data_IF_232050811688
#
_entry.id   IF_232050811688
#
_cell.length_a   1.000
_cell.length_b   1.000
_cell.length_c   1.000
_cell.angle_alpha   90.00
_cell.angle_beta   90.00
_cell.angle_gamma   90.00
#
_symmetry.space_group_name_H-M   'P 1'
#
loop_
_entity.id
_entity.type
_entity.pdbx_description
1 polymer ?
#
# COMPACT_ATOMS: atom_id res chain seq x y z
N UNK A 1 -25.98 -10.41 9.85
CA UNK A 1 -24.18 -10.43 10.03
C UNK A 1 -23.58 -10.98 9.08
N UNK A 2 -23.00 -10.37 8.02
CA UNK A 2 -22.06 -10.63 6.97
C UNK A 2 -21.04 -11.60 7.71
N UNK A 3 -20.81 -12.77 7.72
CA UNK A 3 -19.41 -13.67 7.69
C UNK A 3 -18.49 -13.21 6.45
N UNK A 4 -17.77 -12.56 7.14
CA UNK A 4 -16.62 -11.83 6.04
C UNK A 4 -15.40 -13.09 6.48
N UNK A 5 -15.19 -13.65 5.43
CA UNK A 5 -13.74 -14.58 5.93
C UNK A 5 -12.98 -13.55 5.02
N UNK A 6 -11.83 -13.96 5.22
CA UNK A 6 -10.72 -12.97 5.00
C UNK A 6 -10.23 -14.14 3.79
N UNK A 7 -10.08 -13.24 2.83
CA UNK A 7 -9.56 -13.50 1.18
C UNK A 7 -7.69 -13.56 0.84
N UNK A 8 -7.18 -15.04 0.52
CA UNK A 8 -6.06 -14.50 0.37
C UNK A 8 -5.72 -13.22 -1.02
N UNK A 9 -5.17 -12.48 -0.70
CA UNK A 9 -4.78 -11.39 -2.01
C UNK A 9 -3.11 -11.45 -2.02
N UNK A 10 -2.71 -11.52 -3.09
CA UNK A 10 -1.46 -10.94 -3.63
C UNK A 10 -1.26 -9.79 -3.99
N UNK A 11 -0.68 -8.64 -3.46
CA UNK A 11 -0.14 -7.19 -4.11
C UNK A 11 0.87 -7.46 -4.41
N UNK A 12 1.32 -7.08 -6.15
CA UNK A 12 2.58 -6.35 -5.88
C UNK A 12 2.74 -5.15 -6.49
N UNK A 13 4.01 -4.45 -6.52
CA UNK A 13 4.32 -3.06 -7.42
C UNK A 13 5.84 -3.14 -7.98
N UNK A 14 5.38 -3.03 -9.11
CA UNK A 14 6.45 -3.41 -10.48
C UNK A 14 6.94 -1.96 -10.81
N UNK A 15 8.27 -1.50 -10.90
CA UNK A 15 8.57 -0.40 -11.80
C UNK A 15 8.72 -0.98 -13.32
N UNK A 16 8.63 -0.59 -14.30
CA UNK A 16 8.82 -0.85 -15.66
C UNK A 16 10.20 -0.61 -16.06
N UNK A 17 10.58 0.86 -15.83
CA UNK A 17 11.97 1.18 -15.96
C UNK A 17 12.94 1.31 -14.86
N UNK A 18 12.63 0.88 -13.79
CA UNK A 18 13.64 0.91 -13.10
C UNK A 18 14.00 -0.81 -12.51
N UNK A 19 15.15 -1.01 -11.65
CA UNK A 19 15.09 -2.68 -11.16
C UNK A 19 14.17 -2.57 -9.93
N UNK A 20 12.56 -2.12 -9.51
CA UNK A 20 12.10 -2.06 -8.46
C UNK A 20 11.12 -3.04 -8.14
N UNK A 21 11.26 -4.10 -7.68
CA UNK A 21 9.80 -4.64 -7.54
C UNK A 21 9.79 -5.47 -6.07
N UNK A 22 7.92 -5.42 -5.94
CA UNK A 22 8.03 -5.64 -4.69
C UNK A 22 6.44 -6.54 -4.38
N UNK A 23 6.35 -7.83 -4.01
CA UNK A 23 4.82 -8.66 -3.53
C UNK A 23 4.72 -9.03 -2.36
N UNK A 24 3.77 -8.95 -1.73
CA UNK A 24 2.92 -8.86 -0.21
C UNK A 24 1.64 -9.71 -0.48
N UNK A 25 2.07 -10.97 -0.01
CA UNK A 25 0.90 -12.12 0.00
C UNK A 25 0.24 -11.87 1.82
N UNK A 26 -0.99 -11.84 1.76
CA UNK A 26 -1.31 -11.53 2.69
C UNK A 26 -3.10 -11.86 3.08
N UNK A 27 -3.70 -12.22 3.88
CA UNK A 27 -5.21 -12.16 3.90
C UNK A 27 -5.86 -10.74 3.84
N UNK A 28 -7.19 -10.63 3.20
CA UNK A 28 -7.67 -9.34 3.16
C UNK A 28 -9.00 -9.62 3.25
N UNK A 29 -9.44 -8.20 3.96
CA UNK A 29 -11.11 -8.23 4.03
C UNK A 29 -11.58 -7.58 2.93
N UNK A 30 -12.64 -8.33 1.46
CA UNK A 30 -12.91 -7.66 0.92
C UNK A 30 -14.42 -7.18 1.16
N UNK A 31 -14.73 -6.09 0.69
CA UNK A 31 -16.46 -5.55 0.97
C UNK A 31 -16.56 -4.76 -0.16
N UNK A 32 -17.74 -4.65 -0.30
CA UNK A 32 -18.61 -4.29 -1.51
C UNK A 32 -19.45 -2.95 -0.83
N UNK A 33 -19.19 -1.33 -1.33
CA UNK A 33 -20.11 -0.40 -0.34
C UNK A 33 -21.35 -0.53 -0.90
N UNK A 34 -21.13 0.00 -2.24
CA UNK A 34 -22.15 0.03 -3.70
C UNK A 34 -22.25 -0.60 -4.71
N UNK A 35 -22.88 -0.25 -5.42
CA UNK A 35 -22.55 -0.93 -7.12
C UNK A 35 -21.02 -0.37 -7.39
N UNK A 36 -20.34 -1.49 -8.29
CA UNK A 36 -18.89 -1.06 -8.83
C UNK A 36 -18.17 -0.32 -7.54
N UNK A 37 -18.37 -0.57 -6.46
CA UNK A 37 -17.60 0.45 -5.42
C UNK A 37 -17.02 -0.53 -4.55
N UNK A 38 -16.39 -1.32 -4.24
CA UNK A 38 -15.33 -2.05 -3.29
C UNK A 38 -14.36 -1.68 -2.24
N UNK A 39 -13.93 -2.10 -0.94
CA UNK A 39 -12.97 -2.19 -0.54
C UNK A 39 -12.29 -3.15 0.03
N UNK A 40 -11.01 -2.83 0.02
CA UNK A 40 -10.54 -3.92 0.27
C UNK A 40 -9.35 -3.53 1.43
N UNK A 41 -9.41 -4.22 2.86
CA UNK A 41 -7.93 -3.94 3.77
C UNK A 41 -7.25 -5.19 3.58
N UNK A 42 -5.98 -4.64 3.47
CA UNK A 42 -4.93 -5.31 3.73
C UNK A 42 -4.47 -5.47 5.07
N UNK A 43 -3.93 -6.59 6.37
CA UNK A 43 -3.27 -6.48 7.79
C UNK A 43 -1.68 -6.62 6.95
N UNK A 44 -0.88 -5.77 6.74
CA UNK A 44 0.52 -6.03 6.71
C UNK A 44 1.24 -6.99 8.21
N UNK A 45 1.45 -8.22 7.93
CA UNK A 45 1.99 -8.74 8.75
C UNK A 45 3.54 -8.02 9.28
N UNK A 46 3.35 -7.90 10.14
CA UNK A 46 4.42 -6.97 11.15
C UNK A 46 5.80 -7.52 11.00
N UNK A 47 6.23 -6.38 10.19
CA UNK A 47 7.75 -6.28 9.94
C UNK A 47 8.53 -6.23 10.94
N UNK A 48 9.14 -7.05 12.02
CA UNK A 48 9.74 -6.83 12.97
C UNK A 48 11.29 -6.32 12.32
N UNK A 49 11.03 -4.61 12.72
CA UNK A 49 12.30 -4.07 12.23
C UNK A 49 13.45 -5.21 12.74
N UNK A 50 14.76 -5.39 12.83
CA UNK A 50 15.52 -5.71 12.77
C UNK A 50 16.02 -4.30 13.27
N UNK A 51 16.45 -4.48 14.58
CA UNK A 51 17.15 -3.27 15.28
C UNK A 51 19.01 -3.50 15.13
N UNK A 52 19.16 -2.67 14.59
CA UNK A 52 20.58 -2.71 13.93
C UNK A 52 21.09 -2.62 15.64
N UNK A 53 21.33 -4.05 15.95
CA UNK A 53 22.12 -4.22 17.67
C UNK A 53 23.49 -4.00 17.08
N UNK A 54 24.37 -3.39 17.04
CA UNK A 54 25.87 -3.57 17.10
C UNK A 54 25.99 -5.32 17.90
N UNK A 55 26.81 -6.12 17.82
CA UNK A 55 26.88 -7.14 18.62
C UNK A 55 27.64 -6.76 19.28
N UNK A 56 27.40 -6.59 20.60
CA UNK A 56 28.49 -6.62 21.82
C UNK A 56 28.88 -7.87 22.53
N UNK A 57 29.72 -7.94 22.39
CA UNK A 57 30.24 -9.59 22.50
C UNK A 57 29.83 -9.43 24.12
N UNK A 58 29.56 -10.53 24.24
CA UNK A 58 28.84 -10.78 26.20
C UNK A 58 27.93 -11.11 26.91
N UNK A 59 26.80 -11.03 26.43
CA UNK A 59 25.48 -10.88 27.60
C UNK A 59 24.52 -12.16 26.58
N UNK A 60 23.68 -13.01 27.70
CA UNK A 60 22.73 -13.51 27.37
C UNK A 60 21.71 -12.91 27.17
N UNK A 61 21.35 -11.77 26.01
CA UNK A 61 20.01 -10.91 26.05
C UNK A 61 18.53 -11.91 26.26
N UNK A 62 18.14 -11.90 27.65
CA UNK A 62 16.94 -11.87 27.67
C UNK A 62 16.06 -10.77 27.02
N UNK A 63 15.39 -11.29 25.63
CA UNK A 63 14.74 -10.41 24.68
C UNK A 63 13.43 -10.00 25.48
N UNK A 64 13.32 -8.68 25.94
CA UNK A 64 12.16 -8.14 26.66
C UNK A 64 11.53 -7.29 25.31
N UNK A 65 9.96 -8.27 25.02
CA UNK A 65 9.28 -7.89 24.38
C UNK A 65 8.66 -6.71 24.73
N UNK A 66 9.48 -5.66 24.36
CA UNK A 66 8.68 -3.96 24.38
C UNK A 66 8.85 -3.13 23.27
N UNK A 67 7.57 -3.93 22.65
CA UNK A 67 6.57 -2.62 21.98
C UNK A 67 5.49 -3.04 21.19
N UNK A 68 4.50 -3.09 21.63
CA UNK A 68 2.90 -3.58 20.39
C UNK A 68 3.41 -3.01 19.55
N UNK A 69 3.69 -2.90 18.49
CA UNK A 69 3.79 -2.66 17.25
C UNK A 69 2.32 -2.98 16.43
N UNK A 70 1.56 -2.19 16.15
CA UNK A 70 0.44 -2.08 15.43
C UNK A 70 0.93 -2.48 13.84
N UNK A 71 -0.48 -3.44 13.55
CA UNK A 71 0.04 -3.89 11.93
C UNK A 71 -0.54 -2.82 11.08
N UNK A 72 0.43 -3.30 10.33
CA UNK A 72 0.06 -1.56 9.00
C UNK A 72 -0.95 -2.02 8.23
N UNK A 73 -2.03 -1.32 7.93
CA UNK A 73 -3.14 -1.72 7.43
C UNK A 73 -2.82 -0.38 6.34
N UNK A 74 -3.44 -1.53 4.97
CA UNK A 74 -3.46 -0.72 3.62
C UNK A 74 -5.09 -0.90 3.44
N UNK A 75 -5.73 0.20 2.98
CA UNK A 75 -7.00 0.05 2.44
C UNK A 75 -6.75 0.90 1.34
N UNK A 76 -7.51 -0.11 0.62
CA UNK A 76 -7.83 0.34 -1.31
C UNK A 76 -9.42 0.81 -1.53
N UNK A 77 -9.74 1.70 -1.64
CA UNK A 77 -10.76 1.50 -2.72
C UNK A 77 -10.83 1.40 -3.95
N UNK A 78 -11.63 0.90 -4.40
CA UNK A 78 -11.66 0.02 -5.87
C UNK A 78 -12.98 0.50 -6.08
N UNK A 79 -12.25 1.07 -7.82
CA UNK A 79 -14.04 0.90 -8.50
C UNK A 79 -13.18 0.90 -9.98
N UNK A 80 -13.80 1.05 -11.50
CA UNK A 80 -13.58 0.76 -12.09
C UNK A 80 -12.77 2.27 -13.26
N UNK A 81 -13.29 3.10 -12.00
CA UNK A 81 -13.05 4.43 -12.73
C UNK A 81 -11.41 5.36 -11.78
N UNK A 82 -11.57 5.02 -10.66
CA UNK A 82 -10.71 5.40 -9.52
C UNK A 82 -10.64 4.13 -8.45
N UNK A 83 -9.53 4.42 -8.15
CA UNK A 83 -8.73 3.62 -6.94
C UNK A 83 -7.76 4.83 -5.90
N UNK A 84 -8.18 4.39 -4.68
CA UNK A 84 -7.85 5.36 -3.86
C UNK A 84 -6.71 3.76 -2.65
N UNK A 85 -5.44 4.27 -2.55
CA UNK A 85 -4.77 3.37 -1.59
C UNK A 85 -4.51 4.08 -0.14
N UNK A 86 -4.13 3.99 1.06
CA UNK A 86 -4.27 4.63 2.30
C UNK A 86 -3.24 3.71 2.89
N UNK A 87 -2.45 3.80 3.24
CA UNK A 87 -1.50 2.94 4.15
C UNK A 87 -1.22 4.14 5.73
N UNK A 88 -2.09 3.13 7.06
CA UNK A 88 -1.65 3.86 7.95
C UNK A 88 -1.41 3.05 8.93
N UNK A 89 -0.11 3.22 9.25
CA UNK A 89 1.14 2.35 10.31
C UNK A 89 2.15 3.19 11.35
N UNK A 90 1.50 2.73 12.41
CA UNK A 90 3.35 2.66 13.46
C UNK A 90 3.63 4.01 13.53
N UNK A 91 2.83 5.25 12.88
CA UNK A 91 3.00 6.64 13.32
C UNK A 91 4.28 7.17 12.27
N UNK A 92 5.07 6.63 11.89
CA UNK A 92 6.10 6.84 11.90
C UNK A 92 6.23 7.66 9.91
N UNK A 93 5.49 6.48 9.38
CA UNK A 93 4.90 7.02 8.05
C UNK A 93 3.55 6.42 7.34
N UNK A 94 3.31 7.58 6.40
CA UNK A 94 1.69 7.15 5.93
C UNK A 94 1.69 7.47 4.68
N UNK A 95 0.94 7.31 3.78
CA UNK A 95 0.47 7.89 2.18
C UNK A 95 -0.40 7.32 2.04
N UNK A 96 -0.64 8.56 1.16
CA UNK A 96 -1.97 8.38 0.25
C UNK A 96 -2.45 8.52 -1.00
N UNK A 97 -2.40 7.41 -2.05
CA UNK A 97 -2.35 7.47 -3.00
C UNK A 97 -3.62 7.47 -3.70
N UNK A 98 -4.23 8.93 -4.83
CA UNK A 98 -5.05 8.70 -5.87
C UNK A 98 -4.86 8.10 -7.48
N UNK A 99 -5.57 7.53 -7.93
CA UNK A 99 -5.69 6.75 -9.29
C UNK A 99 -6.59 7.06 -10.25
N UNK A 100 -6.55 8.06 -11.36
CA UNK A 100 -8.19 7.70 -12.38
C UNK A 100 -7.44 7.74 -13.42
N UNK A 101 -7.37 7.05 -14.42
CA UNK A 101 -7.20 6.88 -15.73
C UNK A 101 -7.44 8.52 -16.63
N UNK A 102 -6.53 8.57 -17.35
CA UNK A 102 -6.04 9.71 -17.80
C UNK A 102 -6.03 11.11 -17.16
N UNK A 103 -5.89 11.13 -15.51
CA UNK A 103 -5.71 12.29 -14.77
C UNK A 103 -4.73 12.37 -13.97
N UNK A 104 -4.19 13.02 -13.68
CA UNK A 104 -2.90 13.42 -12.84
C UNK A 104 -3.55 13.81 -11.03
N UNK A 105 -3.27 12.67 -10.73
CA UNK A 105 -3.60 12.23 -9.54
C UNK A 105 -2.63 12.87 -8.48
N UNK A 106 -2.80 12.54 -7.26
CA UNK A 106 -2.05 13.33 -6.33
C UNK A 106 -1.64 12.41 -4.98
N UNK A 107 0.03 11.93 -4.61
CA UNK A 107 0.18 10.90 -4.25
C UNK A 107 0.88 11.76 -2.77
N UNK A 108 0.62 11.44 -1.56
CA UNK A 108 0.82 12.52 -0.41
C UNK A 108 1.78 11.13 0.35
N UNK A 109 2.80 11.65 0.85
CA UNK A 109 3.56 10.86 2.04
C UNK A 109 3.67 12.01 2.98
N UNK A 110 4.01 11.22 4.14
CA UNK A 110 3.85 11.80 5.18
C UNK A 110 5.01 10.92 6.38
N UNK A 111 6.57 11.83 6.22
CA UNK A 111 7.19 11.34 7.03
C UNK A 111 6.86 11.89 8.45
N UNK A 112 6.72 11.17 9.60
CA UNK A 112 7.58 11.54 10.81
C UNK A 112 9.16 11.39 11.29
N UNK A 113 9.69 12.25 11.10
CA UNK A 113 10.97 12.26 11.94
C UNK A 113 11.38 13.24 13.19
N UNK A 114 12.54 13.24 13.85
CA UNK A 114 12.84 13.71 15.10
C UNK A 114 12.71 15.13 14.52
N UNK A 115 12.50 15.85 13.58
CA UNK A 115 12.89 17.11 13.10
C UNK A 115 11.12 17.65 13.44
N UNK A 116 10.71 18.23 14.01
CA UNK A 116 9.13 18.79 14.83
C UNK A 116 8.72 19.70 13.44
N UNK A 117 8.85 19.19 12.13
CA UNK A 117 8.26 19.62 11.40
C UNK A 117 7.41 17.95 10.62
N UNK A 118 5.80 18.74 10.62
CA UNK A 118 5.11 17.18 9.93
C UNK A 118 5.30 17.46 8.45
N UNK A 119 6.45 17.12 7.87
CA UNK A 119 7.06 17.33 6.22
C UNK A 119 6.26 16.51 5.38
N UNK A 120 5.06 16.73 4.39
CA UNK A 120 4.46 16.18 3.79
C UNK A 120 5.45 16.76 2.05
N UNK A 121 5.47 15.45 1.82
CA UNK A 121 5.83 14.92 0.57
C UNK A 121 4.61 14.64 -0.63
N UNK A 122 4.33 15.46 -1.23
CA UNK A 122 3.59 15.90 -2.23
C UNK A 122 4.06 15.30 -3.72
N UNK A 123 3.90 14.16 -4.47
CA UNK A 123 4.37 13.92 -5.73
C UNK A 123 3.28 14.01 -6.81
N UNK A 124 3.45 13.83 -8.00
CA UNK A 124 2.39 13.64 -9.13
C UNK A 124 2.12 12.38 -9.42
N UNK A 125 0.93 11.61 -9.72
CA UNK A 125 0.78 10.68 -10.63
C UNK A 125 -0.10 10.91 -11.88
N UNK A 126 0.38 10.27 -12.86
CA UNK A 126 -0.56 10.34 -13.79
C UNK A 126 -0.74 8.78 -14.48
N UNK A 127 -2.47 8.56 -14.07
CA UNK A 127 -2.75 6.99 -14.64
C UNK A 127 -2.75 6.81 -15.94
N UNK A 128 -2.19 6.04 -16.51
CA UNK A 128 -2.12 5.59 -17.95
C UNK A 128 -3.50 4.45 -18.59
N UNK A 129 -3.61 3.87 -17.18
CA UNK A 129 -4.32 2.41 -17.38
C UNK A 129 -4.66 2.23 -16.08
N UNK A 130 -6.21 1.74 -15.67
CA UNK A 130 -6.77 1.44 -14.59
C UNK A 130 -7.72 0.17 -15.15
N UNK A 131 -7.00 -1.20 -14.71
CA UNK A 131 -7.98 -2.12 -15.15
C UNK A 131 -8.83 -2.96 -14.11
N UNK A 132 -9.75 -2.90 -13.40
CA UNK A 132 -10.50 -3.83 -12.80
C UNK A 132 -11.60 -4.99 -13.58
N UNK A 133 -11.08 -6.21 -13.30
CA UNK A 133 -11.78 -7.28 -13.39
C UNK A 133 -12.30 -8.05 -12.56
N UNK A 134 -13.38 -8.34 -12.43
CA UNK A 134 -14.75 -9.28 -11.67
C UNK A 134 -16.08 -9.38 -12.21
N UNK A 135 -16.44 -10.16 -11.67
CA UNK A 135 -17.99 -10.32 -11.52
C UNK A 135 -18.90 -9.10 -10.56
N UNK A 136 -19.48 -10.00 -9.71
CA UNK A 136 -19.81 -9.35 -8.49
C UNK A 136 -18.93 -8.83 -7.53
N UNK A 137 -17.57 -9.23 -7.46
CA UNK A 137 -16.56 -9.03 -6.87
C UNK A 137 -15.68 -9.10 -7.87
N UNK A 138 -14.70 -8.37 -7.55
CA UNK A 138 -13.44 -8.24 -7.98
C UNK A 138 -12.64 -9.18 -8.12
N UNK A 139 -11.51 -9.85 -8.68
CA UNK A 139 -10.67 -11.05 -8.16
C UNK A 139 -9.40 -10.22 -9.05
N UNK A 140 -9.48 -8.92 -10.28
CA UNK A 140 -7.90 -8.67 -10.24
C UNK A 140 -7.83 -6.96 -10.69
N UNK A 141 -7.42 -6.59 -10.12
CA UNK A 141 -6.93 -4.89 -9.94
C UNK A 141 -5.66 -4.68 -10.49
N UNK A 142 -5.39 -3.90 -11.88
CA UNK A 142 -4.47 -3.17 -12.42
C UNK A 142 -4.33 -1.97 -12.47
N UNK A 143 -2.98 -1.21 -12.08
CA UNK A 143 -3.08 0.37 -12.18
C UNK A 143 -1.82 0.74 -12.77
N UNK A 144 -1.55 0.82 -14.13
CA UNK A 144 0.16 1.54 -14.60
C UNK A 144 -0.13 3.01 -14.52
N UNK A 145 0.72 3.70 -13.90
CA UNK A 145 1.07 5.06 -13.61
C UNK A 145 2.39 5.75 -13.87
N UNK A 146 2.53 7.03 -14.20
CA UNK A 146 4.07 7.28 -13.78
C UNK A 146 4.13 7.95 -12.61
N UNK A 147 5.05 8.30 -11.58
CA UNK A 147 4.91 9.22 -11.09
C UNK A 147 5.94 10.64 -10.90
N UNK A 148 5.53 11.38 -10.50
CA UNK A 148 6.82 12.69 -11.20
C UNK A 148 6.78 13.54 -9.75
N UNK A 149 7.68 14.34 -9.66
CA UNK A 149 8.35 15.45 -9.10
C UNK A 149 8.62 16.18 -9.73
N UNK A 150 7.21 17.54 -9.68
CA UNK A 150 6.81 18.67 -10.32
C UNK A 150 7.45 18.36 -12.04
N UNK A 151 8.42 18.61 -12.47
CA UNK A 151 9.25 18.33 -14.09
C UNK A 151 9.45 16.69 -14.08
N UNK A 152 10.20 16.28 -13.06
CA UNK A 152 10.87 15.02 -13.62
C UNK A 152 9.89 14.15 -13.26
N UNK A 153 9.90 13.20 -13.92
CA UNK A 153 9.52 11.85 -14.19
C UNK A 153 10.22 11.38 -12.99
N UNK A 154 9.69 10.55 -12.15
CA UNK A 154 10.19 9.65 -11.42
C UNK A 154 10.55 8.15 -11.94
N UNK A 155 9.31 7.59 -12.44
CA UNK A 155 9.35 6.28 -12.97
C UNK A 155 7.86 6.06 -13.20
N UNK A 156 7.66 4.36 -14.14
CA UNK A 156 6.90 3.87 -14.68
C UNK A 156 6.69 2.89 -13.77
N UNK A 157 5.04 2.68 -12.89
CA UNK A 157 5.06 1.63 -12.36
C UNK A 157 3.58 1.36 -12.70
N UNK A 158 3.25 -0.16 -12.13
CA UNK A 158 2.39 -0.80 -12.27
C UNK A 158 1.93 -1.01 -10.65
N UNK A 159 0.59 -1.34 -10.26
CA UNK A 159 0.04 -2.19 -9.39
C UNK A 159 -0.85 -3.02 -9.56
N UNK A 160 -0.76 -4.40 -8.98
CA UNK A 160 -1.54 -5.43 -9.69
C UNK A 160 -1.93 -6.16 -8.11
N UNK A 161 -2.81 -6.60 -8.17
CA UNK A 161 -3.58 -7.21 -7.16
C UNK A 161 -4.87 -7.81 -7.70
N UNK A 162 -4.21 -8.93 -6.77
CA UNK A 162 -5.00 -10.16 -7.33
C UNK A 162 -5.54 -10.93 -5.95
N UNK A 163 -7.14 -10.99 -6.07
CA UNK A 163 -7.87 -11.95 -5.01
C UNK A 163 -8.43 -12.94 -5.20
N UNK A 164 -8.33 -14.09 -4.35
CA UNK A 164 -8.43 -15.15 -4.74
C UNK A 164 -9.71 -15.56 -3.68
N UNK A 165 -10.85 -16.06 -4.57
CA UNK A 165 -12.31 -16.21 -3.24
C UNK A 165 -12.51 -17.71 -3.22
#
# INVERSE_FOLDING_TARGET
>A
MLTHHPKPVCLSFTALDLPLWSVLETSATLYQRENEQFHLLLTEPLVQERADTHPNEGSPEVITLTETQTPRLLWLEISPYRVIMTMQGNGQFSYRHFWEQGVYGTSRYWLQGDLSKNEQLRLRNFTRSLQLIGGELPHHLRVEYELWSDKVQLGHYVINVEIHH
#
